data_IF_099087331026
#
_entry.id   IF_099087331026
#
_cell.length_a   1.000
_cell.length_b   1.000
_cell.length_c   1.000
_cell.angle_alpha   90.00
_cell.angle_beta   90.00
_cell.angle_gamma   90.00
#
_symmetry.space_group_name_H-M   'P 1'
#
loop_
_entity.id
_entity.type
_entity.pdbx_description
1 polymer ?
#
# COMPACT_ATOMS: atom_id res chain seq x y z
N UNK A 1 35.10 29.25 14.78
CA UNK A 1 33.80 29.47 14.79
C UNK A 1 33.16 29.60 13.88
N UNK A 2 32.91 30.53 12.81
CA UNK A 2 32.04 30.61 11.71
C UNK A 2 31.61 29.14 10.71
N UNK A 3 32.76 28.60 10.35
CA UNK A 3 32.69 27.33 10.07
C UNK A 3 32.17 26.43 10.15
N UNK A 4 32.07 26.00 11.64
CA UNK A 4 31.25 24.86 12.75
C UNK A 4 30.24 26.10 12.93
N UNK A 5 29.45 27.14 12.75
CA UNK A 5 28.29 27.49 12.97
C UNK A 5 27.59 26.83 11.53
N UNK A 6 27.88 27.49 10.15
CA UNK A 6 27.39 27.17 9.08
C UNK A 6 27.23 25.70 9.21
N UNK A 7 28.64 24.82 9.09
CA UNK A 7 28.15 23.37 9.35
C UNK A 7 26.61 22.94 9.80
N UNK A 8 26.59 23.68 11.25
CA UNK A 8 25.20 23.67 12.00
C UNK A 8 23.81 23.61 11.58
N UNK A 9 24.17 25.23 10.46
CA UNK A 9 23.08 25.54 10.01
C UNK A 9 22.37 24.47 8.74
N UNK A 10 24.14 23.78 7.96
CA UNK A 10 23.15 23.00 7.16
C UNK A 10 23.12 21.77 7.10
N UNK A 11 23.22 21.31 8.79
CA UNK A 11 22.70 20.08 9.35
C UNK A 11 21.13 20.27 9.50
N UNK A 12 20.67 21.33 10.66
CA UNK A 12 19.43 21.92 10.76
C UNK A 12 18.95 22.14 9.52
N UNK A 13 18.83 22.83 8.27
CA UNK A 13 18.11 22.70 7.17
C UNK A 13 17.88 21.21 6.80
N UNK A 14 18.86 20.64 6.56
CA UNK A 14 18.92 19.45 6.05
C UNK A 14 17.27 18.60 7.00
N UNK A 15 18.00 18.26 8.37
CA UNK A 15 16.89 17.70 9.17
C UNK A 15 15.77 18.10 8.89
N UNK A 16 15.44 19.83 9.55
CA UNK A 16 14.15 20.25 8.77
C UNK A 16 13.33 19.98 7.55
N UNK A 17 14.16 19.85 6.31
CA UNK A 17 13.57 19.39 4.98
C UNK A 17 13.35 18.04 4.92
N UNK A 18 14.35 16.47 5.45
CA UNK A 18 13.86 15.79 6.44
C UNK A 18 12.47 15.43 6.44
N UNK A 19 12.17 15.96 7.77
CA UNK A 19 10.98 16.11 8.62
C UNK A 19 9.85 16.44 7.60
N UNK A 20 9.97 17.28 6.99
CA UNK A 20 9.13 17.79 5.85
C UNK A 20 8.72 16.78 4.96
N UNK A 21 9.78 15.85 4.35
CA UNK A 21 9.57 15.07 3.10
C UNK A 21 8.41 14.08 4.06
N UNK A 22 9.04 13.76 5.44
CA UNK A 22 8.16 12.77 5.97
C UNK A 22 6.61 13.47 6.12
N UNK A 23 6.71 13.76 6.28
CA UNK A 23 4.96 14.81 6.39
C UNK A 23 4.14 15.19 5.07
N UNK A 24 5.06 15.41 4.22
CA UNK A 24 4.42 15.69 2.71
C UNK A 24 4.01 15.24 2.15
N UNK A 25 2.57 14.40 2.05
CA UNK A 25 1.49 13.58 1.71
C UNK A 25 2.15 14.01 0.00
N UNK A 26 2.34 12.56 -1.31
CA UNK A 26 1.93 13.12 -2.47
C UNK A 26 1.27 11.87 -2.95
N UNK A 27 -0.08 12.55 -3.35
CA UNK A 27 -1.08 11.49 -4.26
C UNK A 27 -0.32 11.41 -5.39
N UNK A 28 -0.43 9.87 -5.72
CA UNK A 28 0.38 9.23 -7.02
C UNK A 28 -1.03 8.99 -7.83
N UNK A 29 -1.02 9.53 -8.99
CA UNK A 29 -1.76 9.63 -10.16
C UNK A 29 -1.33 8.81 -11.32
N UNK A 30 -2.45 7.17 -11.19
CA UNK A 30 -1.18 5.91 -11.99
C UNK A 30 -2.39 5.69 -12.93
N UNK A 31 -2.30 5.47 -14.27
CA UNK A 31 -2.94 4.23 -15.47
C UNK A 31 -2.44 3.45 -15.44
N UNK A 32 -2.98 2.25 -15.51
CA UNK A 32 -2.80 1.09 -15.91
C UNK A 32 -3.27 0.58 -16.70
N UNK A 33 -3.14 0.43 -18.30
CA UNK A 33 -3.68 -0.11 -19.51
C UNK A 33 -3.36 -1.48 -19.47
N UNK A 34 -4.58 -1.96 -20.17
CA UNK A 34 -4.38 -4.20 -20.10
C UNK A 34 -5.66 -3.98 -20.93
N UNK A 35 -5.35 -5.02 -21.85
CA UNK A 35 -5.90 -5.39 -22.90
C UNK A 35 -6.82 -6.59 -22.16
N UNK A 36 -6.60 -7.62 -21.21
CA UNK A 36 -7.54 -8.18 -20.46
C UNK A 36 -8.32 -7.72 -19.53
N UNK A 37 -8.39 -6.62 -18.95
CA UNK A 37 -9.51 -6.36 -18.02
C UNK A 37 -10.43 -6.30 -18.56
N UNK A 38 -11.23 -6.58 -18.06
CA UNK A 38 -12.94 -6.74 -18.44
C UNK A 38 -13.27 -5.36 -18.61
N UNK A 39 -13.74 -5.53 -20.34
CA UNK A 39 -14.77 -4.07 -20.44
C UNK A 39 -15.68 -3.50 -19.57
N UNK A 40 -16.40 -3.73 -18.25
CA UNK A 40 -17.25 -2.98 -17.82
C UNK A 40 -16.50 -3.04 -16.40
N UNK A 41 -14.70 -2.87 -16.08
CA UNK A 41 -13.77 -2.31 -15.61
C UNK A 41 -13.37 -1.54 -16.10
N UNK A 42 -13.46 -1.09 -17.56
CA UNK A 42 -12.76 0.26 -17.94
C UNK A 42 -13.19 1.64 -17.01
N UNK A 43 -11.94 2.46 -16.40
CA UNK A 43 -12.12 3.44 -15.48
C UNK A 43 -12.02 3.01 -14.08
N UNK A 44 -11.75 1.63 -13.81
CA UNK A 44 -11.97 1.52 -12.07
C UNK A 44 -11.03 1.92 -11.39
N UNK A 45 -11.31 2.62 -10.18
CA UNK A 45 -10.59 3.61 -9.69
C UNK A 45 -10.08 2.69 -8.32
N UNK A 46 -8.59 2.49 -7.74
CA UNK A 46 -8.52 1.57 -6.63
C UNK A 46 -7.66 2.79 -5.89
N UNK A 47 -7.89 3.22 -4.46
CA UNK A 47 -7.11 3.89 -3.59
C UNK A 47 -6.14 2.97 -2.90
N UNK A 48 -4.90 3.13 -3.19
CA UNK A 48 -3.89 2.29 -2.39
C UNK A 48 -2.85 2.77 -1.61
N UNK A 49 -2.66 2.36 -0.11
CA UNK A 49 -2.04 3.21 0.65
C UNK A 49 -1.57 1.55 1.40
N UNK A 50 -0.52 2.19 1.81
CA UNK A 50 0.67 0.97 2.68
C UNK A 50 1.34 1.91 3.74
N UNK A 51 2.00 0.80 4.58
CA UNK A 51 2.66 1.68 5.80
C UNK A 51 3.07 2.91 6.43
N UNK A 52 1.27 2.76 7.11
CA UNK A 52 0.78 3.94 7.87
C UNK A 52 1.57 4.43 8.96
N UNK A 53 1.71 3.16 9.85
CA UNK A 53 2.18 2.86 11.36
C UNK A 53 2.20 4.08 12.04
N UNK A 54 2.64 5.07 12.25
CA UNK A 54 2.77 6.44 13.40
C UNK A 54 1.88 7.34 13.17
N UNK A 55 1.33 7.24 12.01
CA UNK A 55 0.85 8.81 11.66
C UNK A 55 -0.61 7.97 11.38
N UNK A 56 -1.04 9.75 11.58
CA UNK A 56 -2.48 9.93 11.28
C UNK A 56 -2.85 10.49 10.10
N UNK A 57 -3.46 9.90 9.03
CA UNK A 57 -3.93 9.81 7.62
C UNK A 57 -4.67 11.42 7.89
N UNK A 58 -4.13 12.15 6.74
CA UNK A 58 -4.21 13.77 6.43
C UNK A 58 -6.10 13.56 5.77
N UNK A 59 -6.34 14.51 6.54
CA UNK A 59 -8.50 14.54 5.60
C UNK A 59 -7.90 15.56 4.39
N UNK A 60 -6.98 16.65 4.82
CA UNK A 60 -6.46 17.54 3.81
C UNK A 60 -5.75 16.53 2.67
N UNK A 61 -5.35 15.61 2.75
CA UNK A 61 -4.76 14.66 1.50
C UNK A 61 -5.87 14.01 0.84
N UNK A 62 -7.12 13.22 1.85
CA UNK A 62 -8.05 12.45 0.92
C UNK A 62 -8.77 13.37 0.35
N UNK A 63 -9.05 14.48 1.11
CA UNK A 63 -10.12 16.16 0.11
C UNK A 63 -9.40 16.19 -1.13
N UNK A 64 -7.96 15.77 -1.62
CA UNK A 64 -7.66 16.50 -2.44
C UNK A 64 -8.03 15.47 -4.02
N UNK A 65 -8.65 14.18 -3.35
CA UNK A 65 -9.01 12.75 -4.47
C UNK A 65 -10.79 13.39 -4.66
N UNK A 66 -10.23 14.54 -5.91
CA UNK A 66 -11.50 14.52 -6.31
C UNK A 66 -12.20 13.62 -6.73
N UNK A 67 -12.23 12.49 -7.07
CA UNK A 67 -12.54 11.41 -8.11
C UNK A 67 -12.91 10.17 -7.22
N UNK A 68 -14.46 9.87 -7.70
CA UNK A 68 -14.93 8.38 -6.89
C UNK A 68 -13.75 7.64 -7.17
N UNK A 69 -13.68 6.46 -6.01
CA UNK A 69 -12.68 5.46 -6.07
C UNK A 69 -13.77 4.33 -5.75
N UNK A 70 -13.57 3.15 -6.34
CA UNK A 70 -14.92 2.33 -6.72
C UNK A 70 -14.13 1.15 -5.41
N UNK A 71 -12.66 1.22 -5.10
CA UNK A 71 -12.11 0.20 -3.75
C UNK A 71 -10.84 0.98 -3.03
N UNK A 72 -10.71 0.80 -1.76
CA UNK A 72 -9.68 1.45 -1.16
C UNK A 72 -9.07 0.07 -0.66
N UNK A 73 -7.50 -0.27 -0.90
CA UNK A 73 -6.76 -1.28 -0.45
C UNK A 73 -5.61 -0.90 0.36
N UNK A 74 -5.88 -1.22 1.59
CA UNK A 74 -4.57 -1.11 2.66
C UNK A 74 -3.68 -1.98 2.31
N UNK A 75 -2.21 -1.79 1.75
CA UNK A 75 -1.03 -2.91 1.73
C UNK A 75 -0.34 -3.10 2.73
N UNK A 76 -1.07 -2.92 3.97
CA UNK A 76 -0.16 -4.21 5.45
C UNK A 76 0.19 -2.68 6.21
N UNK A 77 1.11 -2.94 7.12
CA UNK A 77 2.17 -1.67 7.92
C UNK A 77 0.82 -0.62 8.52
N UNK A 78 -1.00 -1.20 8.53
CA UNK A 78 -1.46 -0.18 8.82
C UNK A 78 -1.01 0.65 10.62
N UNK A 79 -0.13 -0.23 11.59
CA UNK A 79 0.13 0.11 12.62
C UNK A 79 1.30 -0.66 12.69
N UNK A 80 2.04 0.16 13.99
CA UNK A 80 2.90 -0.57 14.59
C UNK A 80 2.89 -0.49 16.29
N UNK A 81 3.52 -1.43 16.61
CA UNK A 81 3.89 -1.36 18.44
C UNK A 81 3.69 0.36 19.14
N UNK A 82 2.73 0.24 20.07
CA UNK A 82 2.82 1.19 20.69
C UNK A 82 1.61 2.56 20.10
N UNK A 83 1.35 1.94 19.09
CA UNK A 83 0.53 2.98 18.56
C UNK A 83 -0.91 2.62 19.14
N UNK A 84 -1.68 3.77 19.74
CA UNK A 84 -2.91 3.77 20.38
C UNK A 84 -4.02 2.97 19.62
N UNK A 85 -5.13 1.97 19.52
CA UNK A 85 -5.94 1.52 18.86
C UNK A 85 -6.57 2.49 18.36
N UNK A 86 -7.18 3.86 19.59
CA UNK A 86 -8.00 4.76 18.38
C UNK A 86 -7.36 5.68 17.44
N UNK A 87 -6.18 5.61 17.26
CA UNK A 87 -5.40 6.01 16.20
C UNK A 87 -5.79 5.59 14.73
N UNK A 88 -6.10 4.13 14.92
CA UNK A 88 -5.65 2.98 14.05
C UNK A 88 -7.24 3.35 13.12
N UNK A 89 -8.55 3.20 14.43
CA UNK A 89 -9.59 3.50 13.76
C UNK A 89 -10.26 4.80 13.38
N UNK A 90 -9.46 5.55 13.91
CA UNK A 90 -9.83 7.12 13.18
C UNK A 90 -8.96 7.52 11.54
N UNK A 91 -7.81 6.55 11.62
CA UNK A 91 -7.70 6.33 10.49
C UNK A 91 -8.57 5.33 9.32
N UNK A 92 -9.38 4.23 10.12
CA UNK A 92 -10.03 3.33 8.83
C UNK A 92 -11.24 4.28 8.84
N UNK A 93 -11.81 5.25 9.97
CA UNK A 93 -13.01 5.95 9.77
C UNK A 93 -12.82 6.93 8.96
N UNK A 94 -11.48 8.09 8.75
CA UNK A 94 -11.19 8.95 7.48
C UNK A 94 -11.28 8.52 6.14
N UNK A 95 -10.49 7.07 5.79
CA UNK A 95 -10.81 6.50 4.36
C UNK A 95 -12.18 6.15 4.60
N UNK A 96 -13.01 5.53 5.38
CA UNK A 96 -14.71 5.11 5.20
C UNK A 96 -15.18 6.27 4.51
N UNK A 97 -15.09 7.67 4.93
CA UNK A 97 -15.71 8.65 4.01
C UNK A 97 -15.46 8.93 2.52
N UNK A 98 -14.19 7.98 2.13
CA UNK A 98 -14.33 8.21 0.41
C UNK A 98 -15.27 7.23 0.10
N UNK A 99 -16.24 6.59 0.78
CA UNK A 99 -17.85 6.00 0.72
C UNK A 99 -16.95 4.79 -0.31
N UNK A 100 -15.94 3.94 -0.17
CA UNK A 100 -15.69 3.06 -0.80
C UNK A 100 -15.12 1.72 -0.08
N UNK A 101 -15.41 0.26 -0.39
CA UNK A 101 -15.40 -0.90 0.26
C UNK A 101 -13.73 -0.69 0.82
N UNK A 102 -13.37 -1.01 1.74
CA UNK A 102 -11.96 -1.33 3.02
C UNK A 102 -11.75 -2.39 2.31
N UNK A 103 -10.29 -3.02 1.76
CA UNK A 103 -9.82 -4.02 1.43
C UNK A 103 -8.11 -3.98 2.60
N UNK A 104 -7.97 -5.13 3.18
CA UNK A 104 -6.66 -4.94 4.17
C UNK A 104 -6.04 -6.18 4.07
N UNK A 105 -4.61 -6.10 3.95
CA UNK A 105 -3.90 -7.27 4.30
C UNK A 105 -2.43 -6.80 5.16
N UNK A 106 -2.80 -8.18 6.38
CA UNK A 106 -1.46 -7.83 7.14
C UNK A 106 -0.13 -7.25 6.81
N UNK A 107 0.87 -6.37 7.36
CA UNK A 107 2.26 -6.23 7.28
C UNK A 107 3.18 -6.86 8.67
N UNK A 108 4.06 -6.75 8.63
CA UNK A 108 4.71 -7.27 9.52
C UNK A 108 4.43 -6.23 10.79
N UNK A 109 4.62 -5.25 11.17
CA UNK A 109 3.92 -4.12 12.31
C UNK A 109 3.02 -4.30 12.66
N UNK A 110 2.06 -4.79 12.05
CA UNK A 110 0.34 -4.87 12.55
C UNK A 110 0.64 -6.48 13.10
N UNK A 111 1.17 -7.19 12.74
CA UNK A 111 1.65 -8.56 13.50
C UNK A 111 2.96 -8.14 14.87
N UNK A 112 3.49 -7.24 14.75
CA UNK A 112 4.08 -7.25 16.00
C UNK A 112 3.44 -6.03 16.93
N UNK A 113 2.28 -5.42 16.42
CA UNK A 113 1.42 -5.02 17.89
C UNK A 113 0.85 -5.43 18.38
N UNK A 114 -0.30 -5.81 17.90
CA UNK A 114 -1.53 -6.64 19.10
C UNK A 114 -2.83 -7.24 17.65
N UNK A 115 -2.54 -8.00 17.22
CA UNK A 115 -3.35 -8.70 15.68
C UNK A 115 -4.40 -8.83 16.06
N UNK A 116 -4.53 -9.38 17.26
CA UNK A 116 -6.15 -9.97 17.88
C UNK A 116 -7.15 -8.84 18.24
N UNK A 117 -6.66 -7.46 18.87
CA UNK A 117 -7.32 -6.33 18.92
C UNK A 117 -7.57 -5.39 17.96
N UNK A 118 -6.35 -5.55 16.79
CA UNK A 118 -6.72 -5.07 15.27
C UNK A 118 -7.45 -5.61 14.92
N UNK A 119 -7.82 -6.92 14.06
CA UNK A 119 -8.88 -7.82 13.54
C UNK A 119 -9.56 -7.51 14.30
N UNK A 120 -10.14 -7.51 15.55
CA UNK A 120 -11.57 -7.17 15.95
C UNK A 120 -11.76 -5.75 15.55
N UNK A 121 -11.17 -5.31 15.94
CA UNK A 121 -11.35 -3.59 15.28
C UNK A 121 -11.77 -3.23 13.93
N UNK A 122 -11.17 -4.02 13.15
CA UNK A 122 -11.22 -3.86 11.24
C UNK A 122 -12.48 -4.39 11.26
N UNK A 123 -12.48 -5.54 11.69
CA UNK A 123 -14.18 -6.24 11.55
C UNK A 123 -15.32 -5.45 11.95
N UNK A 124 -15.22 -4.76 13.56
CA UNK A 124 -16.03 -3.80 13.80
C UNK A 124 -16.27 -2.61 12.60
N UNK A 125 -15.27 -2.25 12.13
CA UNK A 125 -15.52 -0.73 11.14
C UNK A 125 -16.00 -1.82 10.03
N UNK A 126 -16.15 -2.77 9.15
CA UNK A 126 -16.60 -3.41 8.17
C UNK A 126 -15.32 -3.25 7.10
N UNK A 127 -13.93 -3.83 7.71
CA UNK A 127 -12.92 -3.72 6.82
C UNK A 127 -12.75 -5.31 6.08
N UNK A 128 -12.63 -5.58 5.11
CA UNK A 128 -12.72 -6.72 4.53
C UNK A 128 -11.27 -7.30 4.65
N UNK A 129 -11.04 -8.39 5.64
CA UNK A 129 -9.44 -8.68 5.67
C UNK A 129 -9.39 -10.16 4.70
N UNK A 130 -8.14 -9.28 3.87
CA UNK A 130 -7.50 -10.58 3.15
C UNK A 130 -6.49 -11.54 3.36
N UNK A 131 -6.45 -12.53 4.20
CA UNK A 131 -5.59 -13.46 4.42
C UNK A 131 -5.34 -14.85 4.37
N UNK A 132 -4.59 -14.54 3.24
CA UNK A 132 -4.97 -15.89 2.17
C UNK A 132 -5.57 -15.92 1.62
N UNK A 133 -6.32 -15.21 1.14
CA UNK A 133 -8.14 -15.50 0.74
C UNK A 133 -8.07 -14.15 -0.30
N UNK A 134 -9.27 -14.66 -1.26
CA UNK A 134 -9.40 -13.57 -2.26
C UNK A 134 -10.72 -13.07 -2.27
N UNK A 135 -11.24 -12.16 -3.05
CA UNK A 135 -12.78 -11.53 -3.01
C UNK A 135 -12.93 -11.15 -4.87
N UNK A 136 -13.66 -11.72 -4.80
CA UNK A 136 -14.76 -11.58 -6.22
C UNK A 136 -15.42 -9.82 -6.15
N UNK A 137 -14.87 -9.19 -7.16
CA UNK A 137 -15.75 -7.86 -7.65
C UNK A 137 -16.35 -8.13 -8.92
N UNK A 138 -17.75 -7.92 -8.46
CA UNK A 138 -18.41 -8.16 -9.61
C UNK A 138 -19.09 -6.31 -10.26
N UNK A 139 -19.04 -6.62 -11.93
CA UNK A 139 -20.20 -5.44 -12.53
C UNK A 139 -20.64 -6.16 -14.06
N UNK A 140 -21.36 -6.26 -13.49
CA UNK A 140 -22.28 -7.43 -14.18
C UNK A 140 -22.44 -8.58 -14.41
N UNK A 141 -21.54 -9.70 -15.53
CA UNK A 141 -20.81 -10.53 -15.94
C UNK A 141 -19.62 -10.59 -15.96
N UNK A 142 -19.44 -9.44 -15.54
CA UNK A 142 -17.78 -9.57 -15.52
C UNK A 142 -17.18 -9.86 -13.86
N UNK A 143 -15.80 -10.10 -13.82
CA UNK A 143 -15.68 -10.34 -12.82
C UNK A 143 -14.05 -9.86 -12.28
N UNK A 144 -13.40 -9.49 -11.36
CA UNK A 144 -12.20 -9.12 -11.38
C UNK A 144 -12.30 -9.75 -9.96
N UNK A 145 -10.69 -10.52 -9.26
CA UNK A 145 -10.83 -10.81 -7.98
C UNK A 145 -9.27 -10.34 -7.51
N UNK A 146 -9.61 -9.93 -6.06
CA UNK A 146 -8.95 -9.50 -5.25
C UNK A 146 -7.81 -10.47 -4.45
N UNK A 147 -6.67 -10.69 -4.36
CA UNK A 147 -6.40 -11.89 -4.29
C UNK A 147 -5.07 -11.40 -2.99
N UNK A 148 -5.48 -11.35 -2.05
CA UNK A 148 -4.52 -10.80 -0.72
C UNK A 148 -3.89 -12.22 0.05
N UNK A 149 -2.22 -11.95 0.23
CA UNK A 149 -1.20 -12.99 0.62
C UNK A 149 -1.03 -12.53 1.99
N UNK A 150 -0.51 -13.41 3.32
CA UNK A 150 0.17 -13.11 4.18
C UNK A 150 0.77 -12.42 4.36
N UNK A 151 1.21 -11.77 5.36
CA UNK A 151 2.67 -11.87 5.76
C UNK A 151 3.68 -12.83 5.92
N UNK A 152 4.92 -12.45 4.71
CA UNK A 152 5.84 -13.65 4.91
C UNK A 152 6.73 -13.66 5.77
N UNK A 153 6.51 -12.68 6.78
CA UNK A 153 7.78 -13.23 7.71
C UNK A 153 7.00 -13.46 9.33
N UNK A 154 5.62 -12.84 9.23
CA UNK A 154 5.15 -13.41 10.55
C UNK A 154 3.94 -14.59 10.25
N UNK A 155 3.50 -14.50 8.79
CA UNK A 155 2.68 -15.14 8.84
C UNK A 155 2.87 -16.33 7.87
N UNK A 156 2.03 -17.43 7.14
CA UNK A 156 2.24 -18.18 6.20
C UNK A 156 1.20 -17.85 4.72
N UNK A 157 2.11 -17.31 4.81
CA UNK A 157 1.71 -17.56 2.63
C UNK A 157 1.01 -19.04 2.50
N UNK A 158 0.09 -18.41 2.14
CA UNK A 158 -0.46 -19.73 1.16
C UNK A 158 -1.55 -19.43 -0.14
N UNK A 159 -1.01 -19.43 -1.20
CA UNK A 159 -1.39 -18.95 -2.24
C UNK A 159 -2.46 -20.25 -2.89
N UNK A 160 -2.34 -20.93 -2.44
CA UNK A 160 -3.50 -22.23 -2.92
C UNK A 160 -4.65 -22.00 -2.30
N UNK A 161 -4.70 -21.67 -0.90
CA UNK A 161 -5.84 -21.33 -0.27
C UNK A 161 -6.62 -19.63 -0.35
N UNK A 162 -5.49 -19.14 -0.50
CA UNK A 162 -5.66 -17.41 -1.19
C UNK A 162 -6.80 -17.23 -2.88
N UNK A 163 -6.56 -18.43 -3.79
CA UNK A 163 -6.95 -19.02 -5.06
C UNK A 163 -8.44 -19.47 -5.00
N UNK A 164 -8.39 -20.37 -4.10
CA UNK A 164 -9.57 -21.17 -3.66
C UNK A 164 -10.97 -20.95 -3.98
N UNK A 165 -11.24 -19.67 -3.59
CA UNK A 165 -12.27 -18.58 -4.17
C UNK A 165 -12.38 -17.98 -5.40
N UNK A 166 -11.48 -17.59 -5.91
CA UNK A 166 -11.15 -16.55 -7.01
C UNK A 166 -11.55 -16.89 -8.07
N UNK A 167 -12.94 -16.68 -8.33
CA UNK A 167 -13.33 -16.94 -9.87
C UNK A 167 -12.98 -15.44 -10.82
N UNK A 168 -12.42 -14.56 -10.44
CA UNK A 168 -12.25 -13.91 -11.91
C UNK A 168 -10.89 -14.12 -12.53
N UNK A 169 -10.97 -14.30 -14.08
CA UNK A 169 -9.66 -14.62 -14.93
C UNK A 169 -8.73 -13.20 -14.42
N UNK A 170 -9.09 -11.73 -14.24
CA UNK A 170 -8.28 -10.84 -13.57
C UNK A 170 -8.12 -10.75 -12.81
N UNK A 171 -6.95 -10.63 -12.11
CA UNK A 171 -6.85 -11.24 -10.91
C UNK A 171 -5.62 -9.67 -10.47
N UNK A 172 -5.72 -9.66 -9.39
CA UNK A 172 -5.06 -8.45 -8.53
C UNK A 172 -4.34 -9.24 -7.04
N UNK A 173 -2.78 -9.26 -7.09
CA UNK A 173 -2.39 -9.25 -5.98
C UNK A 173 -2.13 -8.52 -4.64
N UNK A 174 -2.27 -8.60 -4.38
CA UNK A 174 -2.25 -7.61 -2.88
C UNK A 174 -0.96 -8.82 -1.49
N UNK A 175 0.12 -7.56 -1.27
CA UNK A 175 1.24 -8.56 -0.84
C UNK A 175 2.06 -7.53 0.16
N UNK A 176 2.21 -7.43 1.13
CA UNK A 176 2.87 -6.70 2.03
C UNK A 176 4.04 -6.18 1.43
N UNK A 177 4.84 -7.32 1.57
CA UNK A 177 6.20 -7.21 1.04
C UNK A 177 6.07 -8.09 -0.41
N UNK A 178 7.26 -7.17 -1.42
CA UNK A 178 7.02 -7.77 -2.57
C UNK A 178 7.55 -8.86 -2.79
N UNK A 179 8.83 -9.55 -2.13
CA UNK A 179 9.55 -10.53 -2.19
C UNK A 179 8.59 -11.55 -2.25
N UNK A 180 7.22 -11.58 -1.27
CA UNK A 180 5.99 -12.85 -1.61
C UNK A 180 6.05 -13.18 -2.95
N UNK A 181 5.67 -11.81 -4.20
CA UNK A 181 5.82 -12.19 -5.43
C UNK A 181 6.80 -12.78 -6.40
N UNK A 182 7.42 -12.02 -5.64
CA UNK A 182 9.09 -12.31 -6.28
C UNK A 182 9.93 -13.61 -6.12
N UNK A 183 9.35 -14.55 -5.31
CA UNK A 183 9.69 -15.79 -4.96
C UNK A 183 8.99 -17.32 -5.64
N UNK A 184 7.41 -16.20 -6.07
CA UNK A 184 6.48 -17.23 -6.35
C UNK A 184 7.04 -17.79 -8.05
N UNK A 185 7.03 -19.05 -8.39
CA UNK A 185 7.57 -19.68 -9.70
C UNK A 185 6.53 -19.11 -11.09
N UNK A 186 6.84 -18.80 -12.09
CA UNK A 186 6.62 -18.43 -13.42
C UNK A 186 5.27 -18.77 -13.75
N UNK A 187 4.64 -19.44 -13.46
CA UNK A 187 3.12 -19.79 -13.73
C UNK A 187 2.23 -19.36 -12.78
N UNK A 188 2.82 -19.51 -11.70
CA UNK A 188 1.99 -18.37 -10.31
C UNK A 188 2.04 -17.29 -10.66
N UNK A 189 3.24 -16.60 -11.18
CA UNK A 189 3.52 -15.07 -11.53
C UNK A 189 2.40 -14.74 -12.83
N UNK A 190 2.37 -15.52 -13.47
CA UNK A 190 1.52 -14.99 -14.72
C UNK A 190 0.33 -15.34 -14.48
N UNK A 191 -0.81 -15.94 -13.33
CA UNK A 191 -2.09 -15.79 -13.03
C UNK A 191 -2.13 -14.26 -12.39
N UNK A 192 -1.54 -13.55 -12.50
CA UNK A 192 -1.94 -12.09 -12.05
C UNK A 192 -1.24 -11.40 -12.73
N UNK A 193 -2.30 -9.93 -13.08
CA UNK A 193 -1.83 -9.17 -13.84
C UNK A 193 -1.61 -7.35 -13.53
N UNK A 194 -1.73 -7.53 -12.06
CA UNK A 194 -1.56 -6.54 -11.22
C UNK A 194 -1.01 -7.10 -9.78
N UNK A 195 0.02 -6.29 -9.18
CA UNK A 195 0.74 -6.47 -8.16
C UNK A 195 0.80 -5.12 -6.81
N UNK A 196 0.33 -5.17 -5.81
CA UNK A 196 0.09 -4.02 -5.32
C UNK A 196 1.13 -3.94 -3.83
N UNK A 197 2.09 -3.81 -3.77
CA UNK A 197 2.76 -3.74 -2.27
C UNK A 197 3.71 -2.84 -1.94
N UNK A 198 4.40 -2.53 -0.39
CA UNK A 198 4.30 -1.71 0.19
C UNK A 198 6.00 -2.29 1.07
N UNK A 199 6.37 -2.32 2.41
CA UNK A 199 7.31 -2.75 2.84
C UNK A 199 8.41 -2.06 2.97
N UNK A 200 8.82 -1.57 1.58
CA UNK A 200 10.28 -1.21 1.54
C UNK A 200 10.42 0.18 1.65
N UNK A 201 9.72 1.32 2.20
CA UNK A 201 9.68 3.09 1.85
C UNK A 201 10.21 3.05 0.91
N UNK A 202 10.65 2.88 0.04
CA UNK A 202 12.07 3.03 -1.15
C UNK A 202 13.57 3.16 -0.04
N UNK A 203 13.58 2.40 0.54
CA UNK A 203 14.58 2.76 1.61
C UNK A 203 14.25 3.96 2.71
N UNK A 204 13.63 4.72 2.65
CA UNK A 204 13.56 5.66 3.30
C UNK A 204 14.08 6.86 3.53
N UNK A 205 15.67 6.68 3.44
CA UNK A 205 16.65 7.62 3.88
C UNK A 205 17.38 7.13 2.28
N UNK A 206 17.81 8.25 1.46
CA UNK A 206 18.68 7.81 0.24
C UNK A 206 19.57 9.18 0.14
N UNK A 207 20.86 8.33 -0.05
CA UNK A 207 22.17 9.70 -0.01
C UNK A 207 22.53 9.20 -1.29
N UNK A 208 22.44 10.26 -1.98
CA UNK A 208 22.91 10.06 -3.65
C UNK A 208 22.57 9.12 -4.20
N UNK A 209 20.92 9.06 -4.43
CA UNK A 209 20.09 8.00 -4.65
C UNK A 209 20.24 6.26 -4.35
N UNK A 210 21.28 6.25 -3.50
CA UNK A 210 21.28 4.74 -3.29
C UNK A 210 20.75 4.89 -1.52
N UNK A 211 19.84 3.76 -1.07
CA UNK A 211 19.84 3.28 -0.24
C UNK A 211 19.42 1.66 -0.01
N UNK A 212 18.80 1.60 0.92
CA UNK A 212 18.74 -0.47 1.21
C UNK A 212 18.36 -0.95 0.56
N UNK A 213 16.99 -0.01 -0.19
CA UNK A 213 15.66 -0.59 -1.00
C UNK A 213 15.71 0.18 -2.48
N UNK A 214 15.14 -0.89 -3.11
CA UNK A 214 14.81 -0.16 -4.15
C UNK A 214 13.87 1.15 -4.26
N UNK A 215 13.41 2.32 -4.97
CA UNK A 215 12.59 3.12 -5.15
C UNK A 215 11.45 2.56 -5.69
N UNK A 216 10.23 2.88 -5.08
CA UNK A 216 8.88 2.61 -5.18
C UNK A 216 8.42 2.74 -6.66
N UNK A 217 8.00 2.20 -6.98
CA UNK A 217 7.07 2.45 -8.70
C UNK A 217 6.34 1.40 -9.35
N UNK A 218 5.33 2.32 -10.05
CA UNK A 218 5.04 0.68 -10.96
C UNK A 218 5.86 0.46 -11.76
N UNK A 219 5.80 -0.37 -12.38
CA UNK A 219 6.60 -0.92 -13.83
C UNK A 219 6.24 -2.35 -13.86
N UNK A 220 6.13 -2.74 -15.19
CA UNK A 220 5.74 -4.21 -15.55
C UNK A 220 7.37 -5.21 -15.52
N UNK A 221 6.77 -6.15 -14.80
CA UNK A 221 7.77 -7.70 -14.56
C UNK A 221 6.69 -8.51 -15.78
N UNK A 222 7.38 -9.29 -16.45
CA UNK A 222 6.83 -10.12 -17.48
C UNK A 222 5.32 -9.26 -18.01
N UNK A 223 4.31 -10.12 -17.79
CA UNK A 223 3.18 -9.52 -18.23
C UNK A 223 2.33 -8.81 -17.04
N UNK A 224 2.98 -8.50 -15.90
CA UNK A 224 2.13 -8.13 -14.69
C UNK A 224 2.91 -6.80 -14.40
N UNK A 225 1.65 -6.15 -14.04
CA UNK A 225 2.13 -4.58 -13.81
C UNK A 225 2.27 -4.56 -11.89
N UNK A 226 3.22 -4.19 -11.43
CA UNK A 226 3.90 -4.29 -9.87
C UNK A 226 3.85 -2.79 -9.78
N UNK A 227 3.27 -2.47 -8.98
CA UNK A 227 3.12 -1.26 -7.88
C UNK A 227 4.01 -1.36 -6.76
N UNK A 228 4.87 -0.92 -5.87
CA UNK A 228 6.12 -1.27 -4.98
C UNK A 228 5.91 0.15 -4.28
N UNK A 229 5.10 0.57 -3.50
CA UNK A 229 5.18 1.73 -2.76
C UNK A 229 6.03 2.41 -1.88
N UNK A 230 6.43 3.48 -1.99
CA UNK A 230 7.17 3.97 -0.80
C UNK A 230 6.80 4.30 0.70
N UNK A 231 5.00 3.86 0.86
CA UNK A 231 4.65 4.09 1.89
C UNK A 231 3.85 5.20 2.71
N UNK A 232 3.41 5.54 3.27
CA UNK A 232 2.32 6.74 3.41
C UNK A 232 3.24 7.43 4.87
N UNK A 233 3.50 6.34 6.08
CA UNK A 233 4.04 6.58 6.96
C UNK A 233 5.79 6.37 7.12
N UNK A 234 6.19 6.66 7.74
CA UNK A 234 7.65 6.09 8.33
C UNK A 234 8.08 5.43 9.39
N UNK A 235 9.21 4.59 9.64
CA UNK A 235 10.09 3.67 9.96
C UNK A 235 10.96 4.48 11.22
N UNK A 236 10.82 3.91 12.84
CA UNK A 236 11.73 4.48 13.60
C UNK A 236 11.20 5.87 13.58
N UNK A 237 12.10 6.86 13.03
CA UNK A 237 12.02 8.22 13.24
C UNK A 237 11.25 9.02 11.94
N UNK A 238 10.84 10.03 11.71
CA UNK A 238 9.91 10.92 11.10
C UNK A 238 11.23 11.49 10.11
N UNK A 239 11.98 11.16 9.19
CA UNK A 239 12.71 11.36 8.54
C UNK A 239 12.75 10.19 7.03
N UNK A 240 12.46 11.56 6.16
CA UNK A 240 12.70 10.62 4.96
C UNK A 240 13.81 11.83 4.21
N UNK A 241 14.78 11.27 2.82
CA UNK A 241 15.45 11.53 2.15
C UNK A 241 15.44 10.80 1.15
N UNK A 242 15.14 11.55 -0.48
CA UNK A 242 15.00 11.23 -1.67
C UNK A 242 14.06 9.83 -2.14
N UNK A 243 13.24 10.20 -0.71
CA UNK A 243 11.65 9.32 -1.19
C UNK A 243 10.47 9.94 -0.18
N UNK A 244 9.83 9.69 -0.63
CA UNK A 244 8.03 10.57 -0.56
C UNK A 244 7.24 9.58 0.28
N UNK A 245 6.55 10.36 1.65
CA UNK A 245 5.35 9.80 1.96
C UNK A 245 4.47 9.69 0.81
N UNK A 246 3.67 8.97 0.36
CA UNK A 246 2.62 8.51 -0.70
C UNK A 246 1.54 7.52 -0.57
N UNK A 247 0.62 7.77 -1.29
CA UNK A 247 -0.57 6.96 -1.75
C UNK A 247 -0.56 6.90 -3.40
N UNK A 248 -1.57 6.28 -3.50
CA UNK A 248 -1.79 5.58 -4.99
C UNK A 248 -3.42 6.25 -5.07
N UNK A 249 -3.57 6.75 -6.53
CA UNK A 249 -4.79 6.55 -7.30
C UNK A 249 -4.53 5.54 -8.21
N UNK A 250 -5.06 4.67 -8.78
CA UNK A 250 -4.51 3.40 -9.81
C UNK A 250 -6.34 3.71 -10.63
N UNK A 251 -5.91 3.48 -11.83
CA UNK A 251 -7.01 4.03 -12.80
C UNK A 251 -6.98 3.20 -13.83
N UNK A 252 -7.85 1.93 -13.44
CA UNK A 252 -7.76 0.66 -14.76
C UNK A 252 -8.24 1.26 -15.92
N UNK A 253 -7.43 0.58 -16.84
CA UNK A 253 -7.94 0.77 -18.56
C UNK A 253 -7.68 0.00 -19.38
N UNK A 254 -8.87 -0.66 -20.32
CA UNK A 254 -8.63 -1.46 -21.15
C UNK A 254 -8.47 -0.45 -22.60
N UNK A 255 -7.59 -1.15 -22.98
CA UNK A 255 -6.98 -0.29 -24.55
C UNK A 255 -7.97 -0.63 -25.33
#
# INVERSE_FOLDING_TARGET
>A
MLFIATLFGIGAILFCYMLFLAHHDHVRYQTIRDERLPAKFNGFKIFFISDIHRRSIRTTTLKTILSQIDIIVIGGDLTEKGVPLDRIRNNIKKLQNMHAPIYFIWGNNDYEASPEKIKRMLEQEDVNILLNASKDLKKGDHIISLVGLDCYRYGSVNLEAAMNESKGRYKLLITHDPSTYMELNNNEKDMFHIVLAGHTHGGQIRIFGKGPYERGKLRKIRDTNVLISEGYGYTTLPLRLGTNAECHILQLKRN
#
